data_IF_775523895453
#
_entry.id   IF_775523895453
#
_cell.length_a   1.000
_cell.length_b   1.000
_cell.length_c   1.000
_cell.angle_alpha   90.00
_cell.angle_beta   90.00
_cell.angle_gamma   90.00
#
_symmetry.space_group_name_H-M   'P 1'
#
loop_
_entity.id
_entity.type
_entity.pdbx_description
1 polymer ?
#
# COMPACT_ATOMS: atom_id res chain seq x y z
N UNK A 1 -9.44 12.25 -8.25
CA UNK A 1 -8.41 12.26 -8.25
C UNK A 1 -7.98 11.21 -10.11
N UNK A 2 -6.98 11.75 -10.22
CA UNK A 2 -6.66 11.18 -11.74
C UNK A 2 -6.13 9.87 -11.60
N UNK A 3 -6.35 8.79 -12.37
CA UNK A 3 -5.71 7.18 -12.83
C UNK A 3 -5.96 6.70 -11.40
N UNK A 4 -7.11 6.85 -10.97
CA UNK A 4 -7.92 5.92 -9.61
C UNK A 4 -8.93 5.24 -10.50
N UNK A 5 -9.13 4.09 -9.22
CA UNK A 5 -10.39 3.03 -9.42
C UNK A 5 -10.93 2.59 -7.95
N UNK A 6 -12.43 2.27 -7.65
CA UNK A 6 -12.57 1.68 -6.51
C UNK A 6 -12.18 0.45 -6.96
N UNK A 7 -11.57 0.10 -5.66
CA UNK A 7 -10.77 -1.23 -5.44
C UNK A 7 -11.98 -1.81 -4.34
N UNK A 8 -12.17 -2.66 -4.09
CA UNK A 8 -12.45 -3.48 -3.01
C UNK A 8 -11.88 -4.46 -2.05
N UNK A 9 -11.49 -3.92 -0.96
CA UNK A 9 -10.73 -4.84 0.12
C UNK A 9 -11.04 -6.38 0.32
N UNK A 10 -9.92 -6.75 0.11
CA UNK A 10 -10.30 -8.49 -0.08
C UNK A 10 -9.50 -9.20 1.43
N UNK A 11 -8.69 -8.34 2.31
CA UNK A 11 -8.36 -9.21 3.40
C UNK A 11 -7.39 -7.87 4.24
N UNK A 12 -7.86 -7.90 5.53
CA UNK A 12 -7.15 -6.82 6.21
C UNK A 12 -6.14 -8.04 7.39
N UNK A 13 -4.85 -8.09 8.13
CA UNK A 13 -4.34 -8.32 8.52
C UNK A 13 -3.91 -7.58 9.48
N UNK A 14 -3.75 -7.78 10.92
CA UNK A 14 -3.90 -7.24 11.78
C UNK A 14 -2.16 -8.26 12.23
N UNK A 15 -1.19 -6.87 11.58
CA UNK A 15 0.55 -7.27 11.95
C UNK A 15 0.92 -7.13 13.36
N UNK A 16 0.47 -5.71 13.82
CA UNK A 16 0.96 -5.50 15.07
C UNK A 16 -0.57 -4.57 16.05
N UNK A 17 0.33 -4.41 17.31
CA UNK A 17 -1.38 -3.43 18.22
C UNK A 17 -2.06 -2.48 17.68
N UNK A 18 -0.76 -1.68 16.30
CA UNK A 18 -1.42 -0.33 15.88
C UNK A 18 -1.37 -0.51 14.09
N UNK A 19 -0.91 -1.53 13.83
CA UNK A 19 -1.21 -1.94 12.54
C UNK A 19 -1.55 -2.68 11.57
N UNK A 20 -1.77 -2.61 10.37
CA UNK A 20 -2.71 -3.70 9.42
C UNK A 20 -2.05 -3.39 8.28
N UNK A 21 -2.16 -4.49 7.55
CA UNK A 21 -1.69 -4.96 6.14
C UNK A 21 -3.29 -5.08 5.41
N UNK A 22 -3.77 -4.31 4.94
CA UNK A 22 -4.59 -4.19 3.42
C UNK A 22 -4.22 -4.67 2.44
N UNK A 23 -5.28 -5.40 1.95
CA UNK A 23 -5.38 -6.29 0.46
C UNK A 23 -6.45 -5.51 -0.05
N UNK A 24 -6.11 -5.49 -1.31
CA UNK A 24 -7.39 -4.98 -2.41
C UNK A 24 -6.96 -6.36 -3.55
N UNK A 25 -8.55 -6.31 -3.84
CA UNK A 25 -8.77 -7.52 -5.11
C UNK A 25 -8.72 -6.61 -6.25
N UNK A 26 -7.89 -7.08 -7.03
CA UNK A 26 -7.79 -6.72 -8.72
C UNK A 26 -8.53 -7.59 -9.39
N UNK A 27 -9.35 -7.37 -10.19
CA UNK A 27 -10.08 -7.81 -11.30
C UNK A 27 -9.13 -7.99 -12.48
N UNK A 28 -9.69 -8.81 -13.86
CA UNK A 28 -9.23 -9.36 -14.86
C UNK A 28 -9.04 -7.75 -15.47
N UNK A 29 -9.71 -6.65 -15.48
CA UNK A 29 -9.88 -5.47 -16.75
C UNK A 29 -8.70 -4.83 -15.68
N UNK A 30 -8.66 -4.53 -14.18
CA UNK A 30 -7.66 -4.06 -13.54
C UNK A 30 -6.30 -4.04 -13.34
N UNK A 31 -6.00 -5.70 -13.48
CA UNK A 31 -4.64 -5.63 -13.41
C UNK A 31 -3.54 -5.38 -14.26
N UNK A 32 -3.62 -5.04 -15.34
CA UNK A 32 -2.83 -4.28 -16.11
C UNK A 32 -2.37 -3.20 -15.55
N UNK A 33 -3.02 -2.09 -14.81
CA UNK A 33 -2.60 -1.04 -14.63
C UNK A 33 -2.54 -0.80 -12.78
N UNK A 34 -2.68 -1.60 -12.75
CA UNK A 34 -1.93 -2.03 -10.88
C UNK A 34 -1.17 -2.94 -10.69
N UNK A 35 -0.35 -3.34 -12.04
CA UNK A 35 0.89 -4.14 -11.68
C UNK A 35 1.99 -2.93 -11.22
N UNK A 36 3.12 -3.26 -10.47
CA UNK A 36 3.94 -2.22 -9.84
C UNK A 36 5.06 -2.70 -9.76
N UNK A 37 6.48 -1.83 -9.23
CA UNK A 37 7.67 -1.87 -8.93
C UNK A 37 7.84 -2.17 -7.40
N UNK A 38 8.63 -2.54 -6.83
CA UNK A 38 8.69 -2.57 -5.26
C UNK A 38 9.44 -1.00 -5.21
N UNK A 39 9.09 -0.39 -4.07
CA UNK A 39 9.01 0.70 -3.79
C UNK A 39 8.16 1.69 -3.88
N UNK A 40 7.03 1.69 -5.08
CA UNK A 40 6.34 1.98 -5.12
C UNK A 40 4.92 2.03 -3.79
N UNK A 41 4.54 3.35 -4.24
CA UNK A 41 3.12 3.47 -3.40
C UNK A 41 1.62 3.64 -3.98
N UNK A 42 0.72 3.57 -3.63
CA UNK A 42 -0.99 3.79 -3.37
C UNK A 42 -1.18 4.82 -2.64
N UNK A 43 -1.72 5.95 -3.85
CA UNK A 43 -2.79 6.74 -2.80
C UNK A 43 -4.22 6.02 -2.75
N UNK A 44 -4.56 6.25 -0.98
CA UNK A 44 -5.84 6.43 -0.90
C UNK A 44 -6.91 7.31 -0.44
N UNK A 45 -7.83 7.09 -0.90
CA UNK A 45 -9.06 8.12 -0.79
C UNK A 45 -10.48 7.63 -0.35
N UNK A 46 -10.94 8.40 0.42
CA UNK A 46 -11.97 7.87 1.29
C UNK A 46 -13.16 9.22 1.88
N UNK A 47 -14.59 8.89 1.84
CA UNK A 47 -14.96 10.21 2.56
C UNK A 47 -15.05 9.61 4.15
N UNK A 48 -14.66 10.17 5.05
CA UNK A 48 -14.75 10.31 6.59
C UNK A 48 -15.11 11.20 7.09
N UNK A 49 -16.62 11.09 7.94
CA UNK A 49 -16.83 12.63 8.56
C UNK A 49 -17.40 13.76 7.51
N UNK A 50 -17.87 13.12 6.20
CA UNK A 50 -18.25 14.36 4.81
C UNK A 50 -17.05 15.07 4.39
N UNK A 51 -15.75 14.51 4.77
CA UNK A 51 -14.66 15.04 4.03
C UNK A 51 -13.61 13.85 2.88
N UNK A 52 -13.11 14.10 1.81
CA UNK A 52 -12.63 13.55 1.44
C UNK A 52 -10.87 13.65 1.63
N UNK A 53 -10.94 12.63 2.46
CA UNK A 53 -9.30 12.32 2.55
C UNK A 53 -8.37 11.32 2.10
N UNK A 54 -7.08 12.07 1.73
CA UNK A 54 -6.32 11.09 0.88
C UNK A 54 -5.05 10.91 1.53
N UNK A 55 -4.56 10.06 1.30
CA UNK A 55 -2.88 9.48 1.60
C UNK A 55 -2.53 8.33 1.15
N UNK A 56 -1.10 8.23 0.91
CA UNK A 56 0.00 7.85 0.28
C UNK A 56 0.14 6.33 1.18
N UNK A 57 -0.11 5.02 0.73
CA UNK A 57 1.15 4.50 1.78
C UNK A 57 1.90 3.10 0.35
N UNK A 58 2.92 2.88 0.84
CA UNK A 58 3.82 1.93 0.36
C UNK A 58 2.91 1.06 0.00
N UNK A 59 3.39 0.51 -1.22
CA UNK A 59 3.29 -1.15 -1.35
C UNK A 59 4.22 -2.25 -0.68
N UNK A 60 3.84 -2.80 0.20
CA UNK A 60 4.52 -4.07 0.58
C UNK A 60 4.09 -5.15 0.53
N UNK A 61 3.78 -6.01 -0.70
CA UNK A 61 3.72 -6.96 -0.82
C UNK A 61 4.90 -6.88 -2.10
N UNK A 62 5.10 -8.41 -2.49
CA UNK A 62 6.33 -9.03 -3.72
C UNK A 62 5.26 -8.73 -4.75
N UNK A 63 6.33 -7.44 -5.79
CA UNK A 63 5.71 -6.85 -6.95
C UNK A 63 5.47 -8.77 -7.45
N UNK A 64 5.60 -9.70 -7.49
CA UNK A 64 5.57 -11.17 -8.52
C UNK A 64 4.79 -11.61 -7.85
N UNK A 65 3.98 -11.37 -6.41
CA UNK A 65 2.97 -12.08 -5.93
C UNK A 65 1.49 -12.21 -6.32
N UNK A 66 1.43 -11.34 -7.22
CA UNK A 66 -0.15 -11.49 -7.63
C UNK A 66 -1.02 -10.47 -6.67
N UNK A 67 -0.45 -10.17 -5.59
CA UNK A 67 -1.17 -9.19 -4.23
C UNK A 67 -0.79 -7.79 -4.57
N UNK A 68 -1.81 -7.06 -4.28
CA UNK A 68 -1.84 -5.33 -3.83
C UNK A 68 -1.93 -5.36 -2.72
N UNK A 69 -0.50 -4.79 -1.48
CA UNK A 69 -1.28 -4.91 0.00
C UNK A 69 -0.52 -3.72 0.44
N UNK A 70 -0.96 -3.03 1.21
CA UNK A 70 -0.50 -2.08 1.87
C UNK A 70 -0.49 -2.30 3.35
N UNK A 71 0.74 -1.55 3.79
CA UNK A 71 0.91 -1.51 5.58
C UNK A 71 0.36 -0.02 6.21
N UNK A 72 -0.84 0.01 7.08
CA UNK A 72 -0.96 1.29 7.26
C UNK A 72 -0.97 1.17 9.24
N UNK A 73 -0.03 1.70 9.64
CA UNK A 73 0.60 2.28 10.91
C UNK A 73 -0.40 3.33 11.49
N UNK A 74 -1.20 2.77 12.38
CA UNK A 74 -1.95 4.04 13.13
C UNK A 74 -1.11 5.56 13.67
N UNK A 75 -1.61 6.55 13.14
CA UNK A 75 -0.55 7.27 13.75
C UNK A 75 -1.69 8.11 14.64
N UNK A 76 -1.29 8.52 16.10
CA UNK A 76 -1.76 9.29 16.90
C UNK A 76 -1.89 10.72 16.56
N UNK A 77 -3.65 10.94 16.26
CA UNK A 77 -4.62 12.00 15.88
C UNK A 77 -4.47 12.01 14.00
N UNK A 78 -4.23 10.97 13.45
CA UNK A 78 -3.92 10.54 12.31
C UNK A 78 -5.61 9.80 11.88
N UNK A 79 -6.28 10.74 11.29
CA UNK A 79 -7.42 10.65 10.60
C UNK A 79 -7.72 9.44 9.86
N UNK A 80 -6.69 9.30 8.53
CA UNK A 80 -6.92 8.27 7.84
C UNK A 80 -6.69 6.84 8.34
N UNK A 81 -4.94 7.25 8.79
CA UNK A 81 -4.80 5.95 9.08
C UNK A 81 -5.64 5.21 10.45
N UNK A 82 -5.90 5.87 11.46
CA UNK A 82 -7.05 5.37 12.47
C UNK A 82 -8.48 4.76 11.80
N UNK A 83 -8.54 5.56 11.03
CA UNK A 83 -10.15 4.98 10.40
C UNK A 83 -9.89 3.46 9.94
N UNK A 84 -8.70 2.87 9.08
CA UNK A 84 -7.86 1.89 8.53
C UNK A 84 -8.00 0.76 9.27
N UNK A 85 -7.31 1.13 10.72
CA UNK A 85 -7.03 0.43 11.72
C UNK A 85 -8.18 -0.19 12.35
N UNK A 86 -9.25 0.76 12.48
CA UNK A 86 -10.31 1.07 14.08
C UNK A 86 -11.35 0.19 12.62
N UNK A 87 -12.21 0.94 11.66
CA UNK A 87 -13.61 0.62 10.94
C UNK A 87 -13.66 0.12 9.15
N UNK A 88 -12.13 0.35 8.65
CA UNK A 88 -12.78 -0.36 7.78
C UNK A 88 -12.72 -1.74 7.76
N UNK A 89 -13.58 -2.17 6.85
CA UNK A 89 -14.15 -3.83 6.76
C UNK A 89 -13.68 -4.47 5.70
N UNK A 90 -13.37 -6.24 5.49
CA UNK A 90 -13.10 -6.45 3.78
C UNK A 90 -14.32 -6.19 3.40
N UNK A 91 -14.13 -6.23 2.09
CA UNK A 91 -15.39 -6.15 1.00
C UNK A 91 -16.19 -4.43 1.45
N UNK A 92 -14.99 -3.72 2.38
CA UNK A 92 -15.38 -2.31 1.89
C UNK A 92 -14.78 -1.78 0.27
N UNK A 93 -15.29 -0.87 0.20
CA UNK A 93 -14.54 -0.07 -1.26
C UNK A 93 -13.60 1.26 -0.74
N UNK A 94 -12.56 1.14 -1.85
CA UNK A 94 -11.78 2.30 -1.57
C UNK A 94 -11.50 2.85 -2.72
N UNK A 95 -11.35 4.07 -3.01
CA UNK A 95 -10.64 4.76 -4.53
C UNK A 95 -8.88 4.70 -4.32
N UNK A 96 -8.47 3.89 -5.09
CA UNK A 96 -7.02 3.78 -5.42
C UNK A 96 -6.51 3.93 -5.86
N UNK A 97 -5.23 5.29 -6.10
CA UNK A 97 -4.70 5.19 -7.38
C UNK A 97 -3.79 4.30 -8.22
N UNK A 98 -3.40 4.18 -8.94
CA UNK A 98 -2.76 3.03 -9.62
C UNK A 98 -1.52 3.37 -9.17
N UNK A 99 -0.13 2.64 -9.11
CA UNK A 99 1.08 2.66 -8.76
C UNK A 99 1.58 3.60 -9.13
N UNK A 100 2.45 4.75 -7.86
CA UNK A 100 3.65 5.49 -8.31
C UNK A 100 4.36 5.51 -7.56
N UNK A 101 5.28 6.62 -7.60
CA UNK A 101 6.79 6.90 -7.24
C UNK A 101 8.08 5.91 -7.91
N UNK A 102 8.92 6.72 -7.49
CA UNK A 102 10.36 6.35 -8.27
C UNK A 102 11.33 5.56 -7.01
N UNK A 103 10.99 5.57 -5.62
CA UNK A 103 11.61 4.94 -4.66
C UNK A 103 11.68 3.08 -5.32
N UNK A 104 12.69 3.32 -6.23
CA UNK A 104 13.21 1.78 -6.65
C UNK A 104 14.36 1.41 -6.69
N UNK A 105 14.70 0.04 -6.48
CA UNK A 105 16.34 -0.28 -6.18
C UNK A 105 16.95 -0.36 -7.61
N UNK A 106 18.00 0.49 -7.62
CA UNK A 106 18.41 0.41 -9.24
C UNK A 106 19.39 -0.91 -9.09
N UNK A 107 19.17 -1.28 -10.19
CA UNK A 107 19.81 -2.82 -10.65
C UNK A 107 21.32 -2.49 -10.70
N UNK A 108 22.04 -1.66 -10.87
CA UNK A 108 23.31 -1.49 -10.99
C UNK A 108 24.27 -2.22 -10.09
N UNK A 109 25.19 -2.89 -10.33
CA UNK A 109 25.77 -3.51 -8.86
C UNK A 109 26.73 -2.43 -7.66
N UNK A 110 25.71 -2.65 -6.92
CA UNK A 110 26.15 -1.72 -5.66
C UNK A 110 25.69 -2.23 -4.30
N UNK A 111 26.16 -1.90 -3.63
CA UNK A 111 26.07 -2.29 -2.10
C UNK A 111 24.51 -1.73 -1.46
N UNK A 112 23.80 -2.26 -1.30
CA UNK A 112 22.48 -2.09 -0.79
C UNK A 112 22.24 -1.80 0.46
N UNK A 113 22.35 -0.65 1.18
CA UNK A 113 21.79 -0.18 2.59
C UNK A 113 20.36 0.06 2.94
N UNK A 114 19.82 -0.62 3.43
CA UNK A 114 18.00 -0.64 3.87
C UNK A 114 18.48 0.10 5.48
N UNK A 115 17.69 0.84 5.40
CA UNK A 115 17.39 1.75 6.61
C UNK A 115 15.74 1.77 6.72
N UNK A 116 15.37 0.90 7.96
CA UNK A 116 14.19 0.66 8.33
C UNK A 116 13.41 1.52 9.55
N UNK A 117 13.07 2.73 9.39
CA UNK A 117 12.62 3.63 10.28
C UNK A 117 11.50 4.14 9.98
N UNK A 118 9.83 3.55 10.87
CA UNK A 118 8.42 4.50 10.64
C UNK A 118 8.44 3.36 9.43
N UNK A 119 7.52 4.35 8.25
CA UNK A 119 6.54 4.10 7.36
C UNK A 119 7.54 3.53 6.05
N UNK A 120 9.24 3.90 6.21
CA UNK A 120 10.49 3.61 5.14
C UNK A 120 10.28 1.75 5.23
N UNK A 121 9.69 1.25 5.92
CA UNK A 121 10.46 -0.05 6.17
C UNK A 121 9.23 -0.97 5.23
N UNK A 122 8.04 -0.70 4.99
CA UNK A 122 7.21 -1.30 3.85
C UNK A 122 8.15 -0.92 2.56
N UNK A 123 8.51 0.14 1.87
CA UNK A 123 9.14 -0.49 0.50
C UNK A 123 10.40 -0.67 0.69
N UNK A 124 10.93 -0.60 1.89
CA UNK A 124 12.32 -1.41 1.67
C UNK A 124 11.95 -2.97 2.00
N UNK A 125 11.42 -3.95 2.43
CA UNK A 125 10.89 -4.90 2.53
C UNK A 125 10.25 -5.54 1.26
N UNK A 126 9.48 -5.01 0.26
CA UNK A 126 9.42 -5.47 -1.05
C UNK A 126 10.47 -5.56 -1.94
N UNK A 127 11.36 -3.91 -1.90
CA UNK A 127 12.56 -4.15 -2.56
C UNK A 127 13.29 -4.81 -2.34
N UNK A 128 13.95 -6.08 -0.91
CA UNK A 128 14.41 -6.76 -0.80
C UNK A 128 14.02 -8.10 -1.28
N UNK A 129 12.33 -8.54 -1.34
CA UNK A 129 11.95 -9.12 -1.23
C UNK A 129 11.74 -9.57 -3.11
N UNK A 130 12.01 -8.32 -3.82
CA UNK A 130 12.07 -8.75 -5.21
C UNK A 130 13.58 -9.36 -5.89
N UNK A 131 14.21 -8.50 -4.55
CA UNK A 131 15.91 -8.92 -4.97
C UNK A 131 16.28 -10.10 -4.53
N UNK A 132 15.70 -10.96 -3.75
CA UNK A 132 15.98 -11.95 -3.44
C UNK A 132 15.42 -12.98 -3.88
N UNK A 133 14.98 -12.64 -5.61
CA UNK A 133 14.19 -13.99 -6.37
C UNK A 133 15.08 -14.90 -6.79
#
# INVERSE_FOLDING_TARGET
MKNSHPLVVSNIKQETVDSVVVSFKIDKESKSVYTFKAGQYLTLCSKIKGEEIKRSYSICSDPQSGKLQVGVKAIKNGVYSNYINDALRVGDTIEVSVPEGRFVLDKSPANYLAFAAGSGITPIISIASDELR
#
